data_IF_357968473269
#
_entry.id   IF_357968473269
#
_cell.length_a   1.000
_cell.length_b   1.000
_cell.length_c   1.000
_cell.angle_alpha   90.00
_cell.angle_beta   90.00
_cell.angle_gamma   90.00
#
_symmetry.space_group_name_H-M   'P 1'
#
loop_
_entity.id
_entity.type
_entity.pdbx_description
1 polymer ?
#
# COMPACT_ATOMS: atom_id res chain seq x y z
N UNK A 1 48.25 5.88 -6.30
CA UNK A 1 47.51 5.41 -7.09
C UNK A 1 47.10 6.56 -8.23
N UNK A 2 47.56 6.58 -9.69
CA UNK A 2 47.79 7.57 -10.52
C UNK A 2 46.48 8.35 -10.95
N UNK A 3 46.13 9.62 -11.07
CA UNK A 3 45.15 10.64 -10.86
C UNK A 3 44.38 11.06 -12.70
N UNK A 4 45.99 10.16 -13.69
CA UNK A 4 45.13 10.24 -15.18
C UNK A 4 44.14 8.84 -15.04
N UNK A 5 44.04 7.59 -14.22
CA UNK A 5 43.56 6.65 -14.53
C UNK A 5 41.72 6.85 -14.00
N UNK A 6 41.86 8.03 -13.01
CA UNK A 6 40.31 8.33 -12.57
C UNK A 6 39.78 9.40 -13.67
N UNK A 7 40.37 10.11 -14.68
CA UNK A 7 40.18 11.00 -15.47
C UNK A 7 38.83 10.20 -16.11
N UNK A 8 40.57 9.01 -17.09
CA UNK A 8 39.82 8.42 -18.13
C UNK A 8 38.74 7.60 -17.89
N UNK A 9 38.30 6.87 -16.67
CA UNK A 9 37.16 6.37 -16.07
C UNK A 9 36.28 7.32 -16.12
N UNK A 10 35.91 8.29 -15.82
CA UNK A 10 34.89 9.38 -15.81
C UNK A 10 35.05 9.74 -16.97
N UNK A 11 35.44 9.89 -18.13
CA UNK A 11 35.15 10.13 -19.38
C UNK A 11 34.76 9.08 -20.52
N UNK A 12 35.07 7.42 -19.87
CA UNK A 12 34.14 6.47 -20.52
C UNK A 12 32.74 6.12 -19.86
N UNK A 13 32.59 6.61 -18.73
CA UNK A 13 31.24 6.60 -17.88
C UNK A 13 30.39 7.34 -18.36
N UNK A 14 30.60 8.88 -19.03
CA UNK A 14 29.60 10.13 -19.48
C UNK A 14 29.46 9.56 -20.68
N UNK A 15 30.42 9.25 -21.74
CA UNK A 15 29.92 8.26 -23.35
C UNK A 15 28.78 7.13 -22.85
N UNK A 16 28.98 6.19 -21.96
CA UNK A 16 28.46 5.23 -21.56
C UNK A 16 27.04 5.61 -21.31
N UNK A 17 26.81 6.13 -20.15
CA UNK A 17 25.50 7.25 -20.12
C UNK A 17 25.00 7.92 -20.53
N UNK A 18 25.73 8.93 -21.48
CA UNK A 18 24.84 9.59 -22.90
C UNK A 18 24.52 8.55 -23.88
N UNK A 19 25.58 7.70 -24.16
CA UNK A 19 24.96 6.32 -25.14
C UNK A 19 23.38 5.63 -24.31
N UNK A 20 23.33 5.45 -23.64
CA UNK A 20 22.15 5.20 -22.41
C UNK A 20 20.96 6.02 -22.59
N UNK A 21 21.63 7.27 -22.48
CA UNK A 21 20.43 8.13 -21.96
C UNK A 21 19.61 8.32 -23.82
N UNK A 22 20.75 8.11 -24.74
CA UNK A 22 19.96 8.26 -26.29
C UNK A 22 18.70 7.00 -26.09
N UNK A 23 19.38 5.99 -25.79
CA UNK A 23 17.40 5.15 -25.35
C UNK A 23 16.43 5.33 -25.43
N UNK A 24 16.39 6.80 -24.12
CA UNK A 24 15.45 7.22 -23.64
C UNK A 24 14.98 8.23 -25.04
N UNK A 25 15.46 8.68 -26.11
CA UNK A 25 14.86 9.41 -26.72
C UNK A 25 13.57 8.88 -27.52
N UNK A 26 12.70 10.33 -27.43
CA UNK A 26 11.42 9.93 -28.14
C UNK A 26 10.95 11.31 -29.00
N UNK A 27 10.86 11.26 -30.24
CA UNK A 27 11.10 12.26 -31.26
C UNK A 27 11.90 13.39 -31.44
N UNK A 28 13.06 13.07 -30.96
CA UNK A 28 14.59 13.60 -30.98
C UNK A 28 14.15 14.30 -29.66
N UNK A 29 13.53 13.89 -28.43
CA UNK A 29 13.77 14.75 -27.25
C UNK A 29 13.57 13.48 -26.38
N UNK A 30 14.64 13.86 -24.70
CA UNK A 30 14.80 12.90 -23.87
C UNK A 30 12.85 12.52 -23.16
N UNK A 31 12.75 11.25 -22.87
CA UNK A 31 10.86 11.03 -22.37
C UNK A 31 10.90 12.07 -20.94
N UNK A 32 11.74 12.53 -20.17
CA UNK A 32 11.44 13.65 -19.61
C UNK A 32 11.04 14.86 -19.28
N UNK A 33 11.28 15.38 -20.77
CA UNK A 33 11.00 16.69 -21.27
C UNK A 33 9.73 16.63 -21.91
N UNK A 34 8.68 15.78 -22.10
CA UNK A 34 7.68 15.28 -22.72
C UNK A 34 6.81 15.46 -21.55
N UNK A 35 6.77 15.47 -20.23
CA UNK A 35 5.99 15.76 -19.17
C UNK A 35 4.90 16.54 -19.37
N UNK A 36 5.59 18.19 -19.82
CA UNK A 36 4.84 19.17 -19.93
C UNK A 36 3.55 19.50 -21.44
N UNK A 37 4.28 18.59 -21.93
CA UNK A 37 3.40 18.56 -23.43
C UNK A 37 2.31 17.21 -23.11
N UNK A 38 2.48 16.36 -22.76
CA UNK A 38 1.45 15.54 -21.89
C UNK A 38 0.67 16.11 -21.41
N UNK A 39 1.16 16.41 -20.23
CA UNK A 39 -0.09 17.19 -19.26
C UNK A 39 -0.91 18.09 -19.90
N UNK A 40 -0.45 18.70 -20.60
CA UNK A 40 -1.38 19.65 -21.75
C UNK A 40 -2.49 18.96 -22.77
N UNK A 41 -1.70 18.33 -23.37
CA UNK A 41 -2.78 17.19 -23.64
C UNK A 41 -3.66 16.50 -23.20
N UNK A 42 -3.50 16.43 -22.29
CA UNK A 42 -4.26 15.43 -21.09
C UNK A 42 -5.11 16.55 -20.86
N UNK A 43 -4.76 17.50 -20.45
CA UNK A 43 -5.89 19.39 -19.85
C UNK A 43 -6.75 19.44 -21.32
N UNK A 44 -6.40 19.49 -22.36
CA UNK A 44 -6.45 19.65 -23.25
C UNK A 44 -7.79 18.42 -24.26
N UNK A 45 -8.10 17.45 -23.11
CA UNK A 45 -8.79 16.19 -23.65
C UNK A 45 -8.51 15.31 -24.58
N UNK A 46 -7.63 15.73 -25.23
CA UNK A 46 -6.50 15.18 -26.78
C UNK A 46 -6.22 13.86 -25.94
N UNK A 47 -7.14 12.87 -25.74
CA UNK A 47 -6.67 11.76 -25.53
C UNK A 47 -6.24 10.76 -26.24
N UNK A 48 -6.19 10.81 -27.91
CA UNK A 48 -5.57 10.04 -28.25
C UNK A 48 -3.93 9.88 -28.92
N UNK A 49 -3.67 11.95 -29.04
CA UNK A 49 -2.93 12.75 -28.97
C UNK A 49 -1.65 12.36 -28.06
N UNK A 50 -2.34 12.25 -26.94
CA UNK A 50 -1.61 11.90 -25.60
C UNK A 50 -0.92 10.35 -25.49
N UNK A 51 -2.13 9.22 -25.26
CA UNK A 51 -1.99 8.14 -25.57
C UNK A 51 -0.98 7.98 -26.61
N UNK A 52 -0.80 8.15 -27.45
CA UNK A 52 0.05 8.01 -28.38
C UNK A 52 1.57 8.33 -27.61
N UNK A 53 1.99 9.38 -27.57
CA UNK A 53 3.00 10.12 -26.95
C UNK A 53 3.48 9.09 -25.69
N UNK A 54 2.48 9.01 -24.70
CA UNK A 54 2.35 8.19 -23.56
C UNK A 54 3.35 6.60 -24.16
N UNK A 55 2.73 6.48 -24.62
CA UNK A 55 2.99 4.99 -25.32
C UNK A 55 4.44 5.04 -25.68
N UNK A 56 4.77 5.68 -26.50
CA UNK A 56 6.43 6.21 -26.85
C UNK A 56 7.16 5.87 -25.72
N UNK A 57 6.91 7.31 -24.76
CA UNK A 57 7.60 7.48 -23.51
C UNK A 57 7.57 6.29 -23.01
N UNK A 58 6.78 5.31 -22.51
CA UNK A 58 6.64 3.89 -21.62
C UNK A 58 7.29 3.17 -22.28
N UNK A 59 7.65 2.83 -23.55
CA UNK A 59 8.78 2.05 -24.91
C UNK A 59 10.48 2.43 -24.53
N UNK A 60 10.51 4.35 -24.40
CA UNK A 60 12.04 4.13 -24.46
C UNK A 60 11.96 4.30 -22.99
N UNK A 61 11.66 4.71 -21.71
CA UNK A 61 11.65 4.29 -20.94
C UNK A 61 12.18 2.56 -20.00
N UNK A 62 11.73 2.00 -20.75
CA UNK A 62 11.72 0.36 -20.80
C UNK A 62 13.46 0.08 -21.78
N UNK A 63 13.17 0.63 -22.64
CA UNK A 63 14.87 0.58 -23.31
C UNK A 63 15.61 1.30 -22.74
N UNK A 64 15.57 2.09 -21.91
CA UNK A 64 16.72 2.70 -21.41
C UNK A 64 16.78 2.16 -19.76
N UNK A 65 15.89 1.30 -19.32
CA UNK A 65 15.94 0.68 -18.27
C UNK A 65 16.93 -0.90 -18.01
N UNK A 66 16.35 -1.25 -19.42
CA UNK A 66 17.40 -2.39 -19.87
C UNK A 66 18.50 -2.52 -20.53
N UNK A 67 19.16 -1.20 -20.34
CA UNK A 67 20.57 -0.73 -20.84
C UNK A 67 21.24 -0.42 -19.14
N UNK A 68 20.24 0.11 -18.57
CA UNK A 68 21.10 1.18 -17.78
C UNK A 68 20.75 0.49 -15.82
N UNK A 69 20.03 -0.81 -15.83
CA UNK A 69 20.10 -1.41 -14.70
C UNK A 69 18.77 -0.33 -13.93
N UNK A 70 18.20 0.59 -14.16
CA UNK A 70 16.87 1.40 -13.84
C UNK A 70 15.93 0.65 -13.57
N UNK A 71 15.04 1.34 -12.36
CA UNK A 71 13.67 0.68 -13.03
C UNK A 71 12.97 1.41 -13.80
N UNK A 72 11.87 1.37 -14.81
CA UNK A 72 11.19 1.99 -15.85
C UNK A 72 10.42 3.07 -15.25
N UNK A 73 10.77 4.25 -15.81
CA UNK A 73 9.56 5.76 -15.47
C UNK A 73 8.35 5.02 -15.51
N UNK A 74 7.25 4.88 -13.91
CA UNK A 74 6.37 4.50 -14.09
C UNK A 74 5.33 5.42 -14.55
N UNK A 75 5.61 6.77 -14.56
CA UNK A 75 4.45 7.85 -14.91
C UNK A 75 3.47 7.76 -16.02
N UNK A 76 4.38 6.81 -17.45
CA UNK A 76 3.98 7.18 -18.62
C UNK A 76 3.21 5.78 -18.45
N UNK A 77 3.09 4.75 -18.42
CA UNK A 77 2.44 3.47 -17.95
C UNK A 77 1.33 3.78 -17.04
N UNK A 78 1.37 4.16 -15.93
CA UNK A 78 0.28 4.56 -15.33
C UNK A 78 -0.95 5.44 -15.78
N UNK A 79 -0.29 6.61 -16.53
CA UNK A 79 -1.16 7.50 -17.46
C UNK A 79 -1.55 7.03 -19.01
N UNK A 80 -1.35 5.91 -19.44
CA UNK A 80 -1.49 5.29 -20.43
C UNK A 80 -2.83 3.92 -20.17
N UNK A 81 -2.92 3.38 -18.57
CA UNK A 81 -3.85 2.63 -18.28
C UNK A 81 -4.88 3.53 -17.93
N UNK A 82 -4.90 4.68 -17.45
CA UNK A 82 -6.19 5.35 -17.07
C UNK A 82 -6.59 5.73 -18.13
N UNK A 83 -6.04 6.01 -19.22
CA UNK A 83 -6.56 6.40 -20.96
C UNK A 83 -7.48 4.74 -21.30
N UNK A 84 -7.01 3.56 -21.20
CA UNK A 84 -7.29 2.80 -20.96
C UNK A 84 -8.44 2.34 -21.15
N UNK A 85 -8.54 2.24 -19.30
CA UNK A 85 -9.63 2.48 -18.60
C UNK A 85 -10.56 3.31 -19.04
N UNK A 86 -10.75 4.31 -19.20
CA UNK A 86 -11.66 5.06 -19.45
C UNK A 86 -12.29 4.89 -20.68
N UNK A 87 -11.87 4.47 -21.74
CA UNK A 87 -11.65 3.87 -22.86
C UNK A 87 -12.75 2.27 -22.98
N UNK A 88 -12.52 1.80 -21.76
CA UNK A 88 -12.84 0.62 -21.14
C UNK A 88 -12.45 -0.54 -22.41
N UNK A 89 -11.07 -0.11 -22.98
CA UNK A 89 -10.06 -1.34 -23.57
C UNK A 89 -9.43 -1.50 -22.61
N UNK A 90 -9.66 -2.59 -21.85
CA UNK A 90 -9.34 -3.61 -20.24
C UNK A 90 -8.35 -4.27 -21.23
N UNK A 91 -8.32 -4.91 -22.04
CA UNK A 91 -7.24 -5.97 -22.52
C UNK A 91 -5.98 -5.06 -23.19
N UNK A 92 -6.11 -3.59 -23.24
CA UNK A 92 -5.15 -2.71 -23.81
C UNK A 92 -4.44 -2.71 -22.45
N UNK A 93 -4.81 -2.24 -21.34
CA UNK A 93 -4.58 -1.86 -20.87
C UNK A 93 -4.07 -2.76 -19.44
N UNK A 94 -4.57 -3.97 -19.40
CA UNK A 94 -3.59 -5.12 -18.87
C UNK A 94 -2.94 -5.68 -19.64
N UNK A 95 -2.50 -5.66 -20.89
CA UNK A 95 -1.40 -5.93 -21.79
C UNK A 95 -0.29 -5.14 -21.23
N UNK A 96 -0.49 -3.67 -21.50
CA UNK A 96 0.27 -2.94 -21.19
C UNK A 96 0.82 -3.20 -19.56
N UNK A 97 0.06 -3.31 -18.90
CA UNK A 97 0.82 -3.53 -16.93
C UNK A 97 0.94 -4.66 -16.61
N UNK A 98 1.21 -5.38 -17.58
CA UNK A 98 1.84 -7.26 -17.50
C UNK A 98 3.12 -6.71 -17.98
N UNK A 99 3.71 -6.25 -19.34
CA UNK A 99 4.62 -6.01 -19.60
C UNK A 99 5.75 -4.80 -18.75
N UNK A 100 4.71 -4.25 -18.24
CA UNK A 100 5.46 -2.93 -17.36
C UNK A 100 5.91 -4.17 -16.26
N UNK A 101 5.07 -4.54 -15.45
CA UNK A 101 5.44 -5.55 -14.14
C UNK A 101 6.25 -6.64 -14.08
N UNK A 102 6.64 -7.05 -15.83
CA UNK A 102 7.21 -8.10 -16.14
C UNK A 102 9.22 -7.37 -16.16
N UNK A 103 9.17 -5.90 -16.48
CA UNK A 103 10.21 -5.04 -16.42
C UNK A 103 10.66 -4.72 -15.07
N UNK A 104 10.03 -4.68 -14.43
CA UNK A 104 10.12 -3.94 -12.86
C UNK A 104 9.73 -5.11 -11.82
N UNK A 105 10.73 -6.43 -11.38
CA UNK A 105 10.56 -7.04 -9.99
C UNK A 105 10.87 -6.17 -9.04
N UNK A 106 9.80 -4.99 -8.52
CA UNK A 106 10.33 -4.61 -7.35
C UNK A 106 9.16 -4.03 -6.35
N UNK A 107 7.80 -4.13 -6.86
CA UNK A 107 6.80 -3.43 -6.29
C UNK A 107 6.27 -2.15 -6.46
N UNK A 108 5.32 -2.15 -7.30
CA UNK A 108 4.21 -1.11 -7.41
C UNK A 108 3.13 -1.58 -7.19
N UNK A 109 2.59 -1.29 -5.60
CA UNK A 109 1.24 -1.95 -5.10
C UNK A 109 -0.16 -1.39 -6.09
N UNK A 110 -0.06 -0.27 -6.33
CA UNK A 110 -0.90 0.70 -6.88
C UNK A 110 -1.19 -0.20 -8.84
N UNK A 111 0.10 -0.07 -9.09
CA UNK A 111 -0.19 -0.87 -10.75
C UNK A 111 -0.78 -2.57 -10.51
N UNK A 112 -0.64 -3.27 -9.54
CA UNK A 112 -0.59 -4.75 -9.66
C UNK A 112 -2.11 -4.86 -9.19
N UNK A 113 -2.97 -3.66 -8.48
CA UNK A 113 -4.08 -3.54 -8.14
C UNK A 113 -4.68 -3.30 -9.00
N UNK A 114 -4.59 -2.39 -10.30
CA UNK A 114 -5.24 -1.88 -11.64
C UNK A 114 -4.99 -3.31 -12.26
N UNK A 115 -4.05 -3.92 -12.77
CA UNK A 115 -3.82 -4.48 -13.64
C UNK A 115 -4.87 -6.16 -12.93
N UNK A 116 -5.44 -6.65 -11.62
CA UNK A 116 -6.34 -7.25 -11.49
C UNK A 116 -7.72 -6.90 -11.52
N UNK A 117 -7.73 -5.84 -11.50
CA UNK A 117 -9.31 -4.72 -11.50
C UNK A 117 -8.96 -4.98 -13.00
N UNK A 118 -8.61 -5.06 -14.49
CA UNK A 118 -8.52 -4.84 -15.98
C UNK A 118 -8.62 -6.48 -16.17
N UNK A 119 -8.20 -7.52 -15.02
CA UNK A 119 -8.05 -8.66 -15.46
C UNK A 119 -9.28 -9.27 -14.87
N UNK A 120 -10.63 -8.54 -14.06
CA UNK A 120 -11.46 -8.91 -13.17
C UNK A 120 -12.74 -8.36 -14.60
N UNK A 121 -12.30 -7.11 -15.14
CA UNK A 121 -12.95 -6.29 -16.25
C UNK A 121 -13.21 -7.39 -17.20
N UNK A 122 -12.17 -7.89 -18.12
CA UNK A 122 -12.07 -8.88 -19.09
C UNK A 122 -12.88 -10.00 -19.03
N UNK A 123 -12.40 -10.59 -17.69
CA UNK A 123 -13.28 -12.35 -17.43
C UNK A 123 -14.35 -11.83 -17.33
N UNK A 124 -15.54 -11.08 -16.58
CA UNK A 124 -16.70 -10.58 -16.73
C UNK A 124 -17.27 -10.08 -18.29
N UNK A 125 -16.53 -9.12 -18.68
CA UNK A 125 -17.11 -9.29 -19.77
C UNK A 125 -16.73 -10.62 -21.09
N UNK A 126 -15.81 -11.26 -20.76
CA UNK A 126 -15.94 -12.86 -21.56
C UNK A 126 -17.38 -13.78 -20.89
N UNK A 127 -17.74 -13.48 -19.54
CA UNK A 127 -18.65 -14.00 -18.91
C UNK A 127 -20.10 -13.73 -19.15
N UNK A 128 -20.32 -12.50 -19.70
CA UNK A 128 -21.36 -11.79 -19.78
C UNK A 128 -22.24 -12.41 -20.47
N UNK A 129 -22.01 -13.15 -21.67
CA UNK A 129 -22.85 -14.06 -22.38
C UNK A 129 -22.72 -15.34 -22.03
N UNK A 130 -22.16 -15.56 -20.98
CA UNK A 130 -22.53 -16.78 -20.50
C UNK A 130 -23.70 -16.69 -19.46
N UNK A 131 -24.83 -17.84 -19.60
CA UNK A 131 -26.44 -17.98 -19.16
C UNK A 131 -25.58 -18.45 -17.42
N UNK A 132 -26.15 -17.51 -16.61
CA UNK A 132 -26.13 -17.52 -15.21
C UNK A 132 -26.85 -18.21 -14.33
N UNK A 133 -25.92 -19.20 -13.51
CA UNK A 133 -26.50 -20.06 -12.73
C UNK A 133 -27.04 -19.76 -11.68
N UNK A 134 -28.27 -20.27 -10.99
CA UNK A 134 -28.45 -20.12 -9.95
C UNK A 134 -27.76 -20.83 -8.51
N UNK A 135 -27.42 -20.25 -7.71
CA UNK A 135 -26.55 -20.43 -6.50
C UNK A 135 -26.82 -21.07 -5.61
N UNK A 136 -28.60 -21.49 -5.53
CA UNK A 136 -28.78 -22.67 -4.59
C UNK A 136 -28.85 -24.07 -5.17
N UNK A 137 -29.14 -24.24 -6.42
CA UNK A 137 -29.09 -25.43 -7.34
C UNK A 137 -28.01 -25.67 -8.28
N UNK A 138 -27.59 -24.99 -8.55
CA UNK A 138 -26.85 -24.76 -9.51
C UNK A 138 -27.47 -25.23 -11.36
N UNK A 139 -28.81 -25.12 -11.20
CA UNK A 139 -29.46 -24.97 -12.56
C UNK A 139 -28.90 -23.98 -13.15
N UNK A 140 -28.85 -23.73 -15.20
CA UNK A 140 -28.67 -22.58 -15.80
C UNK A 140 -30.00 -22.00 -15.89
N UNK A 141 -29.64 -20.50 -15.96
CA UNK A 141 -30.81 -19.42 -16.34
C UNK A 141 -30.90 -19.25 -17.82
N UNK A 142 -31.86 -19.33 -18.66
CA UNK A 142 -31.83 -19.18 -19.92
C UNK A 142 -31.58 -17.35 -19.82
N UNK A 143 -31.71 -16.67 -19.25
CA UNK A 143 -32.00 -14.87 -19.12
C UNK A 143 -31.28 -15.04 -17.76
N UNK A 144 -30.50 -13.51 -17.16
CA UNK A 144 -30.21 -12.94 -16.26
C UNK A 144 -31.39 -12.60 -15.68
N UNK A 145 -31.67 -12.88 -14.60
CA UNK A 145 -32.93 -12.63 -13.71
C UNK A 145 -33.12 -11.15 -13.67
N UNK A 146 -34.58 -11.07 -13.62
CA UNK A 146 -35.14 -9.71 -12.68
C UNK A 146 -34.32 -9.25 -11.84
N UNK A 147 -34.17 -8.12 -11.21
CA UNK A 147 -33.47 -7.10 -9.89
C UNK A 147 -34.04 -8.06 -8.68
N UNK A 148 -35.03 -8.63 -8.67
CA UNK A 148 -35.57 -9.90 -7.76
C UNK A 148 -36.34 -10.64 -8.25
N UNK A 149 -36.03 -12.27 -8.21
CA UNK A 149 -37.10 -12.78 -9.02
C UNK A 149 -36.82 -14.26 -8.17
N UNK A 150 -37.69 -15.22 -8.64
CA UNK A 150 -37.62 -16.83 -8.21
C UNK A 150 -36.90 -17.82 -8.83
N UNK A 151 -35.78 -18.22 -8.60
CA UNK A 151 -35.08 -19.68 -9.26
C UNK A 151 -36.76 -20.71 -10.01
N UNK A 152 -36.82 -20.60 -11.45
CA UNK A 152 -37.51 -21.33 -11.89
C UNK A 152 -37.36 -22.91 -11.93
N UNK A 153 -36.27 -23.43 -11.67
CA UNK A 153 -36.03 -25.03 -11.01
C UNK A 153 -36.28 -25.21 -9.86
N UNK A 154 -36.13 -24.47 -8.75
CA UNK A 154 -35.57 -24.72 -7.05
C UNK A 154 -36.32 -23.48 -6.45
N UNK A 155 -37.42 -22.51 -6.70
CA UNK A 155 -38.04 -21.78 -6.02
C UNK A 155 -37.39 -20.77 -5.32
N UNK A 156 -36.15 -20.62 -4.77
CA UNK A 156 -35.12 -19.92 -4.22
C UNK A 156 -35.26 -18.41 -4.82
N UNK A 157 -35.44 -17.54 -3.81
CA UNK A 157 -35.26 -15.85 -4.16
C UNK A 157 -33.77 -15.99 -4.85
N UNK A 158 -33.69 -14.72 -5.86
CA UNK A 158 -32.98 -14.64 -6.41
C UNK A 158 -32.76 -13.47 -6.42
N UNK A 159 -31.26 -12.90 -6.48
CA UNK A 159 -31.31 -11.49 -6.30
C UNK A 159 -29.54 -10.77 -7.17
N UNK A 160 -30.58 -9.92 -8.76
CA UNK A 160 -29.24 -9.33 -9.50
C UNK A 160 -29.09 -8.47 -8.40
N UNK A 161 -27.11 -8.43 -8.55
CA UNK A 161 -26.97 -7.55 -8.03
C UNK A 161 -25.53 -6.76 -9.22
N UNK A 162 -24.66 -5.31 -9.35
CA UNK A 162 -23.51 -5.28 -9.85
C UNK A 162 -22.55 -5.20 -8.61
N UNK A 163 -21.64 -6.15 -8.92
CA UNK A 163 -20.47 -6.34 -7.93
C UNK A 163 -19.20 -6.30 -8.86
N UNK A 164 -17.91 -5.27 -8.68
CA UNK A 164 -17.20 -4.84 -9.55
C UNK A 164 -17.44 -4.68 -10.91
N UNK A 165 -18.68 -4.00 -11.17
CA UNK A 165 -19.38 -3.60 -12.70
C UNK A 165 -19.63 -4.81 -13.14
N UNK A 166 -20.08 -5.72 -12.99
CA UNK A 166 -20.42 -6.97 -13.60
C UNK A 166 -21.90 -7.35 -13.03
N UNK A 167 -23.14 -7.88 -13.55
CA UNK A 167 -23.97 -8.60 -12.76
C UNK A 167 -23.85 -9.81 -11.95
N UNK A 168 -24.04 -9.82 -10.87
CA UNK A 168 -23.84 -11.12 -10.19
C UNK A 168 -24.96 -11.45 -9.63
N UNK A 169 -25.69 -13.28 -9.52
CA UNK A 169 -26.90 -13.35 -9.17
C UNK A 169 -26.52 -13.98 -7.57
N UNK A 170 -27.28 -13.67 -6.69
CA UNK A 170 -27.29 -14.57 -5.20
C UNK A 170 -28.32 -15.06 -4.84
N UNK A 171 -28.25 -15.79 -3.90
CA UNK A 171 -29.67 -15.92 -3.20
C UNK A 171 -29.91 -14.87 -2.00
N UNK A 172 -31.50 -14.89 -2.21
CA UNK A 172 -31.79 -13.87 -1.09
C UNK A 172 -31.02 -13.85 0.24
N UNK A 173 -31.03 -14.94 0.54
CA UNK A 173 -30.34 -15.22 2.05
C UNK A 173 -28.67 -14.52 1.68
N UNK A 174 -27.99 -15.03 0.74
CA UNK A 174 -27.11 -14.32 0.41
C UNK A 174 -26.66 -12.67 0.52
N UNK A 175 -27.47 -12.10 -0.55
CA UNK A 175 -27.37 -10.92 -0.56
C UNK A 175 -27.61 -9.96 0.76
N UNK A 176 -28.73 -10.19 1.52
CA UNK A 176 -28.38 -9.79 3.22
C UNK A 176 -27.45 -9.38 3.57
N UNK A 177 -26.55 -11.18 3.69
CA UNK A 177 -25.05 -11.07 3.94
C UNK A 177 -24.33 -10.04 3.48
N UNK A 178 -24.32 -10.29 2.50
CA UNK A 178 -23.31 -9.49 1.65
C UNK A 178 -22.93 -8.35 2.29
N UNK A 179 -23.53 -7.08 2.83
CA UNK A 179 -22.75 -6.18 3.25
C UNK A 179 -21.75 -6.61 4.55
N UNK A 180 -22.29 -7.00 5.04
CA UNK A 180 -21.62 -7.44 6.57
C UNK A 180 -19.91 -8.41 5.65
N UNK A 181 -20.09 -9.18 4.91
CA UNK A 181 -19.09 -9.58 4.83
C UNK A 181 -18.12 -8.92 4.05
N UNK A 182 -18.89 -8.08 3.18
CA UNK A 182 -17.87 -7.00 2.54
C UNK A 182 -17.52 -6.17 3.51
N UNK A 183 -17.87 -5.54 4.33
CA UNK A 183 -17.33 -4.46 5.91
C UNK A 183 -16.23 -5.58 6.40
N UNK A 184 -16.49 -6.31 6.42
CA UNK A 184 -15.77 -7.70 7.24
C UNK A 184 -14.09 -8.16 6.30
N UNK A 185 -14.19 -8.08 5.31
CA UNK A 185 -13.12 -8.14 4.21
C UNK A 185 -12.55 -7.12 4.45
N UNK A 186 -13.11 -5.76 4.65
CA UNK A 186 -12.50 -4.72 4.70
C UNK A 186 -11.46 -3.89 5.96
N UNK A 187 -12.15 -4.60 6.68
CA UNK A 187 -12.03 -4.52 7.81
C UNK A 187 -10.74 -5.20 8.12
N UNK A 188 -10.93 -6.71 7.72
CA UNK A 188 -9.59 -7.93 7.56
C UNK A 188 -8.23 -7.67 6.88
N UNK A 189 -8.16 -6.47 6.06
CA UNK A 189 -7.61 -6.24 5.14
C UNK A 189 -6.58 -5.14 5.57
N UNK A 190 -7.64 -4.22 6.57
CA UNK A 190 -6.95 -3.07 7.02
C UNK A 190 -6.13 -3.45 7.55
N UNK A 191 -6.84 -4.51 9.14
CA UNK A 191 -6.10 -5.02 10.21
C UNK A 191 -4.41 -5.61 9.29
N UNK A 192 -4.64 -6.84 8.66
CA UNK A 192 -3.48 -7.35 8.11
C UNK A 192 -2.69 -6.04 7.60
N UNK A 193 -2.87 -5.24 6.90
CA UNK A 193 -2.44 -4.28 6.83
C UNK A 193 -1.21 -3.45 7.67
N UNK A 194 -2.17 -2.95 8.66
CA UNK A 194 -1.36 -2.70 10.22
C UNK A 194 -0.13 -3.79 10.74
N UNK A 195 -0.65 -5.27 10.53
CA UNK A 195 0.63 -6.17 10.78
C UNK A 195 1.24 -6.53 10.17
N UNK A 196 1.02 -6.32 9.13
CA UNK A 196 2.69 -6.15 8.05
C UNK A 196 3.95 -6.12 8.38
N UNK A 197 4.32 -4.94 9.23
CA UNK A 197 5.43 -4.78 9.49
C UNK A 197 5.69 -6.30 10.55
N UNK A 198 4.77 -6.73 11.21
CA UNK A 198 4.90 -7.79 12.15
C UNK A 198 5.31 -9.09 11.42
N UNK A 199 5.01 -9.21 9.93
CA UNK A 199 4.98 -10.37 9.27
C UNK A 199 3.98 -11.61 9.39
N UNK A 200 2.88 -10.74 9.85
CA UNK A 200 1.43 -11.38 10.00
C UNK A 200 0.72 -11.53 8.08
N UNK A 201 0.84 -13.25 8.61
CA UNK A 201 0.24 -13.44 6.93
C UNK A 201 -1.83 -13.45 7.04
N UNK A 202 -1.96 -13.66 5.84
CA UNK A 202 -3.51 -14.17 5.96
C UNK A 202 -3.56 -15.42 6.39
N UNK A 203 -2.82 -16.88 6.33
CA UNK A 203 -2.66 -17.81 7.09
C UNK A 203 -2.96 -17.70 8.26
N UNK A 204 -2.01 -17.53 8.97
CA UNK A 204 -1.90 -17.06 10.68
C UNK A 204 -3.41 -15.97 11.13
N UNK A 205 -3.86 -15.51 10.35
CA UNK A 205 -5.46 -14.79 10.61
C UNK A 205 -6.43 -15.76 10.42
N UNK A 206 -6.44 -16.91 9.29
CA UNK A 206 -7.79 -17.45 9.44
C UNK A 206 -7.26 -18.71 10.23
N UNK A 207 -6.45 -18.64 10.81
CA UNK A 207 -6.11 -19.76 11.95
C UNK A 207 -6.58 -19.15 13.54
N UNK A 208 -6.46 -18.07 13.70
CA UNK A 208 -6.42 -17.11 14.67
C UNK A 208 -8.22 -17.10 14.78
N UNK A 209 -8.83 -17.03 13.59
CA UNK A 209 -10.14 -16.08 13.70
C UNK A 209 -10.90 -17.95 13.92
N UNK A 210 -10.25 -19.15 13.10
CA UNK A 210 -10.95 -20.13 13.41
C UNK A 210 -11.10 -20.53 15.01
N UNK A 211 -9.99 -20.24 15.69
CA UNK A 211 -9.95 -20.48 17.14
C UNK A 211 -10.79 -19.32 18.39
N UNK A 212 -10.68 -18.50 17.66
CA UNK A 212 -12.01 -17.48 18.55
C UNK A 212 -13.53 -17.23 17.86
N UNK A 213 -13.51 -18.34 17.35
CA UNK A 213 -14.60 -18.86 16.67
C UNK A 213 -16.14 -17.62 16.82
N UNK A 214 -16.13 -17.04 17.49
CA UNK A 214 -16.86 -15.54 17.56
C UNK A 214 -16.39 -14.52 17.68
N UNK A 215 -15.19 -14.58 17.68
CA UNK A 215 -14.22 -13.20 17.70
C UNK A 215 -14.19 -12.20 16.46
N UNK A 216 -14.62 -10.88 17.06
CA UNK A 216 -15.25 -9.85 15.75
C UNK A 216 -13.31 -9.71 15.28
N UNK A 217 -13.26 -8.93 14.31
CA UNK A 217 -11.98 -8.48 13.35
C UNK A 217 -10.78 -8.10 14.39
N UNK A 218 -11.20 -7.05 15.75
CA UNK A 218 -10.64 -6.61 16.25
C UNK A 218 -9.98 -7.48 17.66
N UNK A 219 -10.63 -8.58 17.54
CA UNK A 219 -10.04 -9.85 18.74
C UNK A 219 -9.20 -10.63 18.45
N UNK A 220 -9.08 -10.49 16.87
CA UNK A 220 -8.39 -11.40 15.76
C UNK A 220 -7.30 -10.59 15.90
N UNK A 221 -6.95 -8.93 15.30
CA UNK A 221 -5.94 -8.33 15.34
C UNK A 221 -4.91 -8.50 16.37
N UNK A 222 -6.15 -8.22 17.70
CA UNK A 222 -5.36 -8.22 19.26
C UNK A 222 -4.83 -9.31 19.84
N UNK A 223 -5.53 -10.44 19.12
CA UNK A 223 -4.29 -11.81 19.41
C UNK A 223 -3.17 -11.85 18.64
N UNK A 224 -3.13 -11.66 17.55
CA UNK A 224 -2.19 -11.72 16.52
C UNK A 224 -1.43 -10.40 16.84
N UNK A 225 -1.63 -8.91 17.14
CA UNK A 225 -0.28 -8.34 17.89
C UNK A 225 -0.06 -8.82 19.03
N UNK A 226 -0.28 -9.40 19.58
CA UNK A 226 0.18 -9.53 21.04
C UNK A 226 1.37 -10.88 21.04
N UNK A 227 0.56 -12.04 19.79
CA UNK A 227 1.57 -12.86 19.57
C UNK A 227 2.84 -12.69 19.10
N UNK A 228 2.39 -11.06 18.32
CA UNK A 228 3.54 -10.65 17.17
C UNK A 228 4.69 -9.68 18.26
N UNK A 229 3.94 -9.15 19.57
CA UNK A 229 4.89 -8.52 19.87
C UNK A 229 5.83 -9.49 20.95
N UNK A 230 5.47 -11.01 21.67
CA UNK A 230 6.24 -11.64 22.11
C UNK A 230 7.19 -12.53 21.06
N UNK A 231 7.40 -12.67 19.49
CA UNK A 231 8.23 -12.92 19.08
C UNK A 231 8.87 -11.80 19.03
N UNK A 232 8.38 -10.65 18.38
CA UNK A 232 9.66 -9.64 18.20
C UNK A 232 10.82 -9.67 19.59
N UNK A 233 10.07 -9.82 20.59
CA UNK A 233 10.77 -9.62 21.97
C UNK A 233 11.66 -10.93 21.91
N UNK A 234 11.53 -12.16 22.00
CA UNK A 234 12.18 -12.90 22.01
C UNK A 234 12.93 -13.01 20.51
N UNK A 235 12.81 -12.48 19.66
CA UNK A 235 14.06 -12.07 18.89
C UNK A 235 14.68 -11.17 18.75
N UNK A 236 14.79 -10.36 19.91
CA UNK A 236 15.52 -9.30 20.39
C UNK A 236 15.32 -8.48 19.27
N UNK A 237 14.20 -8.44 18.11
CA UNK A 237 13.79 -7.74 16.95
C UNK A 237 12.60 -5.73 17.82
N UNK A 238 13.43 -5.49 18.45
CA UNK A 238 13.13 -3.87 18.82
C UNK A 238 12.34 -3.57 17.90
N UNK A 239 12.81 -3.18 16.86
CA UNK A 239 11.90 -2.26 15.52
C UNK A 239 10.67 -2.71 15.87
N UNK A 240 10.46 -4.28 15.81
CA UNK A 240 9.20 -4.88 15.24
C UNK A 240 8.49 -4.70 16.61
N UNK A 241 9.26 -4.84 17.40
CA UNK A 241 8.35 -5.28 19.14
C UNK A 241 8.02 -3.55 18.83
N UNK A 242 8.53 -2.24 19.12
CA UNK A 242 7.90 -1.07 19.20
C UNK A 242 6.76 -0.78 18.18
N UNK A 243 7.68 -0.96 17.01
CA UNK A 243 5.95 -0.86 16.02
C UNK A 243 4.58 -1.57 16.19
N UNK A 244 4.89 -2.65 17.05
CA UNK A 244 3.32 -3.12 17.20
C UNK A 244 2.55 -2.70 18.04
N UNK A 245 3.74 -2.45 19.23
CA UNK A 245 3.25 -1.71 20.57
C UNK A 245 2.31 -0.52 20.25
N UNK A 246 3.23 0.44 19.38
CA UNK A 246 2.89 1.98 19.34
C UNK A 246 1.48 1.49 18.15
N UNK A 247 1.18 0.47 17.29
CA UNK A 247 0.22 0.43 16.73
C UNK A 247 -0.90 -0.37 17.39
N UNK A 248 -0.75 -1.24 18.45
CA UNK A 248 -1.72 -1.46 19.67
C UNK A 248 -2.38 -0.25 20.27
N UNK A 249 -1.60 0.84 20.58
CA UNK A 249 -1.63 1.91 21.16
C UNK A 249 -2.26 3.05 20.55
N UNK A 250 -2.47 2.98 19.10
CA UNK A 250 -3.43 3.48 17.89
C UNK A 250 -4.81 3.01 17.68
N UNK A 251 -4.39 1.65 17.51
CA UNK A 251 -5.84 0.62 17.46
C UNK A 251 -6.43 1.16 18.94
N UNK A 252 -6.30 1.10 20.45
CA UNK A 252 -6.92 1.50 21.16
C UNK A 252 -7.01 2.72 21.03
N UNK A 253 -7.06 4.11 21.10
CA UNK A 253 -7.37 5.40 20.66
C UNK A 253 -8.79 5.08 19.58
N UNK A 254 -8.74 4.57 18.65
CA UNK A 254 -9.43 4.46 17.44
C UNK A 254 -10.88 3.25 17.75
N UNK A 255 -10.69 2.69 18.74
CA UNK A 255 -11.60 2.03 19.81
C UNK A 255 -11.98 2.76 21.05
N UNK A 256 -11.67 3.94 20.74
CA UNK A 256 -12.72 4.26 22.27
C UNK A 256 -11.78 3.81 23.76
N UNK A 257 -10.57 3.39 23.69
CA UNK A 257 -10.19 2.83 24.84
C UNK A 257 -8.58 3.51 24.89
N UNK A 258 -8.73 3.39 26.54
CA UNK A 258 -7.40 3.96 27.00
C UNK A 258 -5.90 3.19 26.42
N UNK A 259 -4.90 4.10 26.46
CA UNK A 259 -3.49 3.80 24.91
C UNK A 259 -2.87 4.05 25.88
N UNK A 260 -2.58 4.51 26.88
CA UNK A 260 -1.42 4.95 27.62
C UNK A 260 -0.31 3.63 27.53
N UNK A 261 -0.74 2.77 28.61
CA UNK A 261 -0.01 1.65 28.36
C UNK A 261 0.70 1.10 27.20
N UNK A 262 0.11 0.75 26.22
CA UNK A 262 0.67 0.50 25.13
C UNK A 262 1.68 1.18 24.37
N UNK A 263 1.77 2.63 24.59
CA UNK A 263 2.55 3.24 24.21
C UNK A 263 3.69 3.82 25.22
N UNK A 264 3.39 3.48 26.49
CA UNK A 264 4.13 3.48 27.28
C UNK A 264 5.42 2.03 27.03
N UNK A 265 4.57 1.19 26.78
CA UNK A 265 5.57 0.39 26.62
C UNK A 265 6.52 0.35 25.50
N UNK A 266 5.57 0.73 24.34
CA UNK A 266 6.45 1.22 22.95
C UNK A 266 7.76 1.99 23.18
N UNK A 267 7.57 3.52 24.41
CA UNK A 267 8.53 3.42 24.42
C UNK A 267 9.88 3.08 24.81
N UNK A 268 9.17 2.46 26.38
CA UNK A 268 10.42 1.80 27.07
C UNK A 268 11.32 0.74 26.02
N UNK A 269 10.53 0.21 24.89
CA UNK A 269 11.38 -0.76 24.12
C UNK A 269 12.31 0.37 23.40
N UNK A 270 11.43 1.27 22.99
CA UNK A 270 12.74 2.73 22.41
C UNK A 270 13.73 3.64 23.06
N UNK A 271 13.90 2.98 24.54
CA UNK A 271 14.54 3.42 25.54
C UNK A 271 15.42 2.88 26.01
N UNK A 272 15.16 1.19 25.57
CA UNK A 272 16.31 0.33 25.76
C UNK A 272 17.13 0.21 24.62
N UNK A 273 16.61 0.40 23.52
CA UNK A 273 17.28 0.62 22.21
C UNK A 273 18.32 1.89 22.36
N UNK A 274 17.93 3.13 22.81
CA UNK A 274 18.70 4.22 22.90
C UNK A 274 19.89 4.40 23.37
N UNK A 275 19.73 3.44 24.73
CA UNK A 275 20.94 2.61 25.56
C UNK A 275 21.79 1.67 24.48
N UNK A 276 21.51 1.02 23.86
CA UNK A 276 22.16 0.78 23.09
C UNK A 276 23.45 0.99 22.22
N UNK A 277 22.69 2.42 21.92
CA UNK A 277 23.15 3.11 20.54
C UNK A 277 23.72 4.33 21.02
N UNK A 278 23.56 4.86 21.96
CA UNK A 278 23.92 6.42 22.31
C UNK A 278 24.48 6.61 23.57
N UNK A 279 25.46 7.38 24.30
CA UNK A 279 25.40 7.42 25.72
C UNK A 279 25.15 8.45 25.53
N UNK A 280 24.91 8.47 27.15
CA UNK A 280 24.15 9.63 28.30
C UNK A 280 24.25 11.12 27.24
N UNK A 281 25.54 11.22 27.22
CA UNK A 281 25.43 12.70 26.60
C UNK A 281 25.70 13.09 25.34
N UNK A 282 24.98 11.93 24.61
CA UNK A 282 24.12 12.42 23.15
C UNK A 282 23.37 13.58 22.86
N UNK A 283 23.65 14.61 22.91
CA UNK A 283 22.55 15.23 22.28
C UNK A 283 21.70 14.88 21.20
N UNK A 284 20.36 14.78 21.06
CA UNK A 284 19.01 14.53 20.31
C UNK A 284 17.99 15.37 20.43
N UNK A 285 17.12 15.85 19.43
CA UNK A 285 16.27 16.45 19.75
C UNK A 285 14.60 15.74 19.67
N UNK A 286 13.69 16.30 20.83
CA UNK A 286 12.51 15.64 21.22
C UNK A 286 11.66 16.47 20.03
N UNK A 287 11.35 15.82 19.20
CA UNK A 287 10.02 16.34 18.44
C UNK A 287 9.24 15.61 18.65
N UNK A 288 7.85 16.31 18.50
CA UNK A 288 6.72 15.63 18.36
C UNK A 288 5.37 16.52 17.86
N UNK A 289 3.91 16.38 18.04
CA UNK A 289 2.55 16.97 17.63
C UNK A 289 2.84 18.53 18.20
N UNK A 290 2.13 19.32 17.16
CA UNK A 290 2.16 20.22 17.47
C UNK A 290 0.93 21.17 18.35
N UNK A 291 0.53 19.88 19.60
CA UNK A 291 -0.30 20.47 20.78
C UNK A 291 0.58 21.45 21.57
N UNK A 292 -0.19 22.18 22.39
CA UNK A 292 0.28 22.79 23.60
C UNK A 292 1.21 21.82 24.35
N UNK A 293 0.85 20.51 25.28
CA UNK A 293 1.42 19.61 25.72
C UNK A 293 2.87 19.60 25.01
N UNK A 294 2.49 19.09 23.90
CA UNK A 294 3.73 18.19 23.55
C UNK A 294 5.04 19.14 22.91
N UNK A 295 4.24 20.53 22.81
CA UNK A 295 5.16 21.78 22.12
C UNK A 295 6.24 22.19 23.50
N UNK A 296 5.47 22.09 24.97
CA UNK A 296 6.21 22.31 25.76
C UNK A 296 7.30 22.08 26.22
N UNK A 297 7.87 20.15 25.66
CA UNK A 297 8.37 19.58 25.98
C UNK A 297 9.38 19.16 24.56
N UNK A 298 8.76 19.97 23.65
CA UNK A 298 10.25 19.94 22.70
C UNK A 298 11.34 20.40 23.10
N UNK A 299 12.24 19.76 21.69
CA UNK A 299 13.68 20.49 22.80
C UNK A 299 14.87 19.62 22.48
N UNK A 300 16.23 20.53 22.40
CA UNK A 300 17.38 19.41 22.75
C UNK A 300 17.50 18.51 23.99
N UNK A 301 17.59 17.57 24.06
CA UNK A 301 17.73 16.58 25.44
C UNK A 301 18.92 15.89 24.97
N UNK A 302 19.70 15.66 26.00
CA UNK A 302 21.01 14.49 26.21
C UNK A 302 20.02 13.24 26.44
N UNK A 303 20.33 11.81 26.06
CA UNK A 303 19.79 10.75 26.55
C UNK A 303 19.71 10.67 27.83
N UNK A 304 20.39 11.25 28.79
CA UNK A 304 20.58 10.60 29.96
C UNK A 304 19.01 11.44 30.64
N UNK A 305 19.18 12.77 30.54
CA UNK A 305 17.97 13.61 30.48
C UNK A 305 17.01 13.06 30.35
N UNK A 306 16.47 12.62 29.13
CA UNK A 306 15.37 11.86 28.49
C UNK A 306 15.00 10.78 29.41
N UNK A 307 16.01 9.82 29.71
CA UNK A 307 15.91 8.25 30.36
C UNK A 307 15.65 8.75 31.86
N UNK A 308 16.03 9.71 32.30
CA UNK A 308 15.65 10.12 33.93
C UNK A 308 14.35 10.92 33.60
N UNK A 309 13.95 11.64 33.06
CA UNK A 309 12.75 12.56 33.25
C UNK A 309 11.30 11.82 32.33
N UNK A 310 11.33 11.35 31.39
CA UNK A 310 10.71 10.17 30.10
C UNK A 310 9.03 11.01 30.26
N UNK A 311 9.58 11.80 29.48
CA UNK A 311 8.87 12.75 28.94
C UNK A 311 7.82 12.42 27.84
N UNK A 312 7.88 11.16 27.55
CA UNK A 312 6.90 10.50 26.71
C UNK A 312 6.88 9.27 27.14
N UNK A 313 5.22 8.61 26.91
CA UNK A 313 4.37 9.56 25.78
C UNK A 313 3.76 9.84 26.66
N UNK A 314 2.88 11.44 26.07
CA UNK A 314 2.43 12.16 26.96
C UNK A 314 0.96 12.11 27.08
N UNK A 315 0.39 12.04 28.30
CA UNK A 315 -0.34 11.55 28.97
C UNK A 315 -2.08 12.42 28.02
N UNK A 316 -1.87 13.43 28.61
CA UNK A 316 -2.83 14.48 27.83
C UNK A 316 -2.24 15.35 26.80
N UNK A 317 -1.92 14.45 25.60
CA UNK A 317 -1.61 14.72 24.02
C UNK A 317 -2.98 15.07 23.53
N UNK A 318 -2.85 16.05 22.84
CA UNK A 318 -4.61 16.48 22.38
C UNK A 318 -4.60 15.98 20.65
N UNK A 319 -3.61 14.63 20.50
CA UNK A 319 -3.47 13.92 19.31
C UNK A 319 -2.86 12.57 19.62
N UNK A 320 -3.81 12.11 20.55
CA UNK A 320 -3.20 10.62 20.94
C UNK A 320 -3.34 9.35 19.39
N UNK A 321 -2.76 8.40 19.83
CA UNK A 321 -1.22 8.56 20.55
C UNK A 321 -0.55 9.16 20.58
N UNK A 322 0.54 9.79 21.68
CA UNK A 322 1.49 10.54 21.80
C UNK A 322 2.62 10.20 20.94
N UNK A 323 2.56 10.41 19.52
CA UNK A 323 4.24 10.52 18.82
C UNK A 323 5.43 10.67 18.81
N UNK A 324 5.31 11.29 20.15
CA UNK A 324 6.67 12.24 20.49
C UNK A 324 8.27 11.39 20.48
N UNK A 325 8.80 11.56 20.01
CA UNK A 325 10.56 10.55 19.60
C UNK A 325 11.79 11.57 19.48
N UNK A 326 12.80 10.98 20.19
CA UNK A 326 14.28 11.31 19.61
C UNK A 326 14.24 11.26 18.51
N UNK A 327 15.08 12.22 18.07
CA UNK A 327 15.63 12.24 16.42
C UNK A 327 16.82 12.91 16.31
N UNK A 328 18.21 13.01 15.58
CA UNK A 328 19.34 13.16 15.32
C UNK A 328 18.87 14.45 14.65
N UNK A 329 19.64 15.78 15.58
CA UNK A 329 19.94 17.02 14.93
C UNK A 329 19.50 17.08 13.82
N UNK A 330 20.86 16.28 12.92
CA UNK A 330 21.06 16.09 11.39
C UNK A 330 20.04 16.28 10.74
N UNK A 331 18.95 15.23 11.02
CA UNK A 331 17.99 15.07 10.30
C UNK A 331 17.13 16.44 9.86
N UNK A 332 17.29 17.26 10.05
CA UNK A 332 16.52 18.50 9.86
C UNK A 332 17.07 19.43 9.17
N UNK A 333 18.64 19.32 8.75
CA UNK A 333 18.98 20.58 7.38
C UNK A 333 18.37 19.84 6.29
N UNK A 334 17.88 21.37 5.86
CA UNK A 334 16.52 20.74 4.17
C UNK A 334 17.54 20.29 3.40
#
# INVERSE_FOLDING_TARGET
>A
MDDSSVSDWNAELRRRREKERALGDVRGRHYTEWVQDITQLLRRRDGDAALALLLECAIATSTETVAGAVIPAPWYTERAAIIYHRRKNYIAEAALLREYLAGAPGVRAPMRERLHKAEALISAAANADVPPTCPKCGSVLENWPDPRSECPACGSELVKRQVSGFPKVFTGYDDERRPAATLYRRQRRAMLKRLGPANVTEEMWDAKETVLEDGNVGDVYWSLATEAVERASKDNNWVREYSTLFDMAKFRVESGLDWLEYASAAENVYRENLLSHYSDNTLLYLYGCGCATCRANQGTVTVGEYLNEQPTPHPDCETPPCFCSLRQPQSFLP
#
